data_IF_088333976849
#
_entry.id   IF_088333976849
#
_cell.length_a   1.000
_cell.length_b   1.000
_cell.length_c   1.000
_cell.angle_alpha   90.00
_cell.angle_beta   90.00
_cell.angle_gamma   90.00
#
_symmetry.space_group_name_H-M   'P 1'
#
loop_
_entity.id
_entity.type
_entity.pdbx_description
1 polymer ?
#
# COMPACT_ATOMS: atom_id res chain seq x y z
N UNK A 1 -5.80 -10.96 7.68
CA UNK A 1 -4.88 -10.71 8.40
C UNK A 1 -5.29 -10.27 9.63
N UNK A 2 -5.83 -8.81 9.67
CA UNK A 2 -5.71 -8.00 11.12
C UNK A 2 -6.75 -8.10 11.31
N UNK A 3 -8.34 -9.29 11.07
CA UNK A 3 -9.38 -9.70 11.82
C UNK A 3 -8.84 -11.01 12.36
N UNK A 4 -8.24 -12.24 11.59
CA UNK A 4 -7.49 -13.03 12.17
C UNK A 4 -6.31 -13.04 13.61
N UNK A 5 -5.81 -12.37 13.42
CA UNK A 5 -4.52 -11.72 14.20
C UNK A 5 -5.96 -11.69 15.72
N UNK A 6 -6.76 -10.17 15.27
CA UNK A 6 -7.74 -10.31 16.27
C UNK A 6 -8.35 -11.56 17.57
N UNK A 7 -8.95 -12.20 16.22
CA UNK A 7 -9.65 -13.29 16.75
C UNK A 7 -8.73 -14.28 17.39
N UNK A 8 -7.36 -14.53 16.98
CA UNK A 8 -6.60 -14.96 18.14
C UNK A 8 -6.02 -14.16 19.51
N UNK A 9 -6.15 -13.21 19.39
CA UNK A 9 -5.95 -12.17 20.66
C UNK A 9 -7.59 -12.53 21.22
N UNK A 10 -8.45 -12.62 20.65
CA UNK A 10 -9.61 -12.46 21.60
C UNK A 10 -9.58 -13.82 22.14
N UNK A 11 -9.59 -14.98 21.44
CA UNK A 11 -9.68 -16.44 22.03
C UNK A 11 -8.38 -16.58 23.09
N UNK A 12 -7.64 -15.61 23.08
CA UNK A 12 -6.52 -15.84 23.83
C UNK A 12 -6.87 -15.52 25.04
N UNK A 13 -7.53 -13.99 25.12
CA UNK A 13 -8.49 -13.47 26.25
C UNK A 13 -9.02 -14.15 27.14
N UNK A 14 -9.75 -14.79 26.09
CA UNK A 14 -10.95 -15.60 27.15
C UNK A 14 -10.47 -16.88 27.43
N UNK A 15 -9.46 -17.31 27.04
CA UNK A 15 -8.74 -18.72 27.64
C UNK A 15 -8.26 -18.51 28.71
N UNK A 16 -7.69 -17.02 28.89
CA UNK A 16 -7.21 -16.87 30.39
C UNK A 16 -8.46 -16.46 31.35
N UNK A 17 -9.01 -15.64 30.50
CA UNK A 17 -10.43 -15.25 31.89
C UNK A 17 -10.82 -16.50 31.99
N UNK A 18 -11.15 -17.66 31.30
CA UNK A 18 -11.68 -18.47 31.52
C UNK A 18 -10.56 -19.66 32.60
N UNK A 19 -9.81 -19.14 32.82
CA UNK A 19 -8.66 -19.41 34.14
C UNK A 19 -8.45 -19.30 34.84
N UNK A 20 -9.01 -18.05 34.95
CA UNK A 20 -9.54 -17.35 36.55
C UNK A 20 -10.86 -17.69 37.12
N UNK A 21 -11.67 -18.15 36.39
CA UNK A 21 -13.06 -18.53 36.72
C UNK A 21 -12.72 -19.80 37.39
N UNK A 22 -11.64 -20.43 36.74
CA UNK A 22 -11.61 -21.78 36.58
C UNK A 22 -10.49 -22.48 38.48
N UNK A 23 -9.75 -21.17 38.57
CA UNK A 23 -8.83 -21.32 39.77
C UNK A 23 -9.97 -20.81 40.50
N UNK A 24 -11.29 -20.34 40.74
CA UNK A 24 -12.07 -19.78 41.88
C UNK A 24 -12.43 -21.06 42.04
N UNK A 25 -13.12 -21.77 41.80
CA UNK A 25 -13.69 -23.24 42.13
C UNK A 25 -13.58 -24.25 42.85
N UNK A 26 -14.43 -24.86 43.90
CA UNK A 26 -13.90 -25.87 44.64
C UNK A 26 -13.18 -26.91 44.25
N UNK A 27 -13.92 -27.66 43.22
CA UNK A 27 -13.83 -28.79 42.15
C UNK A 27 -12.92 -28.05 40.72
N UNK A 28 -12.41 -28.09 40.45
CA UNK A 28 -11.50 -27.96 39.00
C UNK A 28 -11.45 -28.45 38.24
N UNK A 29 -11.84 -27.97 36.82
CA UNK A 29 -11.69 -28.84 35.52
C UNK A 29 -11.42 -27.70 34.50
N UNK A 30 -10.45 -28.42 34.30
CA UNK A 30 -9.44 -27.25 32.75
C UNK A 30 -9.75 -27.61 31.17
N UNK A 31 -10.27 -28.86 31.27
CA UNK A 31 -10.56 -29.72 29.66
C UNK A 31 -10.73 -28.81 29.04
N UNK A 32 -12.30 -27.80 29.05
CA UNK A 32 -12.30 -26.94 28.43
C UNK A 32 -11.30 -26.16 27.96
N UNK A 33 -10.69 -25.41 28.96
CA UNK A 33 -9.53 -24.41 28.98
C UNK A 33 -8.18 -24.55 28.11
N UNK A 34 -8.04 -26.09 28.34
CA UNK A 34 -7.14 -26.65 27.43
C UNK A 34 -7.04 -26.79 26.14
N UNK A 35 -8.44 -27.31 25.46
CA UNK A 35 -9.20 -27.68 24.64
C UNK A 35 -9.21 -26.02 23.92
N UNK A 36 -9.30 -25.17 24.11
CA UNK A 36 -8.95 -23.45 23.48
C UNK A 36 -7.98 -23.54 23.26
N UNK A 37 -7.05 -23.72 24.30
CA UNK A 37 -5.41 -23.48 24.03
C UNK A 37 -4.87 -24.29 23.19
N UNK A 38 -5.13 -25.24 22.60
CA UNK A 38 -4.73 -26.56 21.50
C UNK A 38 -4.92 -26.25 20.10
N UNK A 39 -6.73 -25.41 20.48
CA UNK A 39 -7.24 -24.43 19.24
C UNK A 39 -6.19 -23.39 18.63
N UNK A 40 -5.78 -22.74 19.52
CA UNK A 40 -5.17 -21.24 19.70
C UNK A 40 -3.83 -21.89 19.02
N UNK A 41 -2.69 -22.75 19.63
CA UNK A 41 -1.36 -23.14 19.07
C UNK A 41 -1.89 -24.07 17.74
N UNK A 42 -3.08 -24.51 17.81
CA UNK A 42 -2.81 -24.99 15.64
C UNK A 42 -3.27 -24.00 14.82
N UNK A 43 -4.33 -23.06 15.35
CA UNK A 43 -4.95 -21.89 14.36
C UNK A 43 -2.63 -20.61 14.65
N UNK A 44 -2.37 -20.40 15.19
CA UNK A 44 -1.42 -19.53 14.99
C UNK A 44 -0.43 -19.51 14.12
N UNK A 45 0.32 -20.37 13.42
CA UNK A 45 1.06 -21.17 12.40
C UNK A 45 0.33 -20.38 11.12
N UNK A 46 -1.06 -20.77 10.91
CA UNK A 46 -1.83 -20.38 9.45
C UNK A 46 -1.71 -18.75 9.40
N UNK A 47 -1.96 -18.15 10.96
CA UNK A 47 -2.04 -16.71 10.86
C UNK A 47 -0.52 -15.93 10.35
N UNK A 48 0.67 -16.57 10.93
CA UNK A 48 1.78 -16.64 10.68
C UNK A 48 1.98 -16.39 9.25
N UNK A 49 1.15 -17.88 8.76
CA UNK A 49 1.94 -17.92 7.06
C UNK A 49 1.00 -17.29 5.95
N UNK A 50 -0.38 -16.45 6.83
CA UNK A 50 -1.70 -15.73 5.85
C UNK A 50 -0.53 -14.02 5.90
N UNK A 51 0.25 -14.26 6.75
CA UNK A 51 0.96 -12.82 6.90
C UNK A 51 2.19 -12.35 5.92
N UNK A 52 3.14 -13.33 6.06
CA UNK A 52 3.77 -13.66 5.12
C UNK A 52 3.00 -13.52 3.82
N UNK A 53 2.62 -14.58 3.31
CA UNK A 53 1.60 -14.30 2.21
C UNK A 53 0.90 -13.09 1.77
N UNK A 54 1.11 -11.93 2.81
CA UNK A 54 0.31 -10.64 2.77
C UNK A 54 1.05 -9.98 2.61
N UNK A 55 2.30 -10.15 2.83
CA UNK A 55 3.88 -9.25 2.89
C UNK A 55 4.01 -9.41 1.44
N UNK A 56 4.23 -10.89 1.31
CA UNK A 56 4.60 -10.88 -0.71
C UNK A 56 3.70 -10.42 -1.98
N UNK A 57 2.59 -10.38 -1.50
CA UNK A 57 1.42 -10.10 -2.30
C UNK A 57 1.42 -8.15 -2.56
N UNK A 58 2.03 -7.58 -1.17
CA UNK A 58 1.82 -6.40 -1.35
C UNK A 58 2.98 -5.94 -1.63
N UNK A 59 4.18 -6.46 -1.61
CA UNK A 59 5.24 -6.51 -2.19
C UNK A 59 5.62 -6.55 -3.74
N UNK A 60 4.62 -7.46 -4.33
CA UNK A 60 4.32 -7.56 -6.03
C UNK A 60 3.67 -6.55 -6.28
N UNK A 61 2.78 -6.11 -5.98
CA UNK A 61 1.44 -5.19 -6.31
C UNK A 61 2.21 -3.86 -6.10
N UNK A 62 3.14 -3.72 -5.02
CA UNK A 62 4.15 -2.34 -4.92
C UNK A 62 4.96 -2.12 -6.43
N UNK A 63 5.89 -3.50 -6.30
CA UNK A 63 6.62 -3.54 -7.56
C UNK A 63 6.23 -3.37 -9.13
N UNK A 64 4.50 -3.80 -8.99
CA UNK A 64 4.28 -3.32 -10.68
C UNK A 64 3.51 -2.05 -10.47
N UNK A 65 2.94 -1.59 -9.37
CA UNK A 65 3.01 -0.10 -9.07
C UNK A 65 4.36 0.99 -9.95
N UNK A 66 5.49 0.56 -9.61
CA UNK A 66 6.66 1.40 -9.48
C UNK A 66 6.32 1.30 -11.40
N UNK A 67 6.40 -0.13 -11.93
CA UNK A 67 6.74 -0.34 -12.97
C UNK A 67 5.55 0.67 -14.35
N UNK A 68 4.17 0.59 -13.35
CA UNK A 68 3.25 1.79 -14.03
C UNK A 68 3.71 3.20 -13.89
N UNK A 69 4.26 3.25 -13.00
CA UNK A 69 5.04 4.51 -11.89
C UNK A 69 5.52 5.31 -13.70
N UNK A 70 6.86 4.36 -14.35
CA UNK A 70 7.88 4.87 -14.80
C UNK A 70 6.86 5.08 -16.46
N UNK A 71 5.94 3.84 -16.77
CA UNK A 71 5.72 4.08 -17.99
C UNK A 71 4.68 5.38 -18.19
N UNK A 72 3.96 5.61 -16.95
CA UNK A 72 3.05 7.39 -17.13
C UNK A 72 4.05 8.23 -16.76
N UNK A 73 5.26 8.22 -16.04
CA UNK A 73 6.30 9.20 -16.63
C UNK A 73 6.49 9.54 -18.23
N UNK A 74 7.11 8.05 -18.76
CA UNK A 74 7.55 7.92 -20.09
C UNK A 74 6.32 8.83 -20.95
N UNK A 75 5.26 8.51 -20.49
CA UNK A 75 3.85 9.17 -21.35
C UNK A 75 3.44 10.55 -21.17
N UNK A 76 3.79 10.82 -19.61
CA UNK A 76 3.66 12.46 -19.49
C UNK A 76 5.47 12.91 -20.46
N UNK A 77 6.22 12.65 -20.37
CA UNK A 77 7.69 13.11 -21.21
C UNK A 77 6.86 13.25 -22.22
N UNK A 78 5.95 12.78 -23.16
CA UNK A 78 5.57 12.65 -24.31
C UNK A 78 4.63 13.53 -24.93
N UNK A 79 4.18 13.80 -23.79
CA UNK A 79 2.60 14.87 -23.93
C UNK A 79 3.13 16.39 -23.69
N UNK A 80 4.34 16.71 -22.25
CA UNK A 80 5.21 17.71 -22.08
C UNK A 80 5.81 18.46 -23.43
N UNK A 81 6.20 17.52 -24.72
CA UNK A 81 6.85 17.65 -25.95
C UNK A 81 5.30 18.43 -26.63
N UNK A 82 4.20 17.61 -26.62
CA UNK A 82 3.06 18.52 -27.62
C UNK A 82 2.00 19.36 -26.90
N UNK A 83 2.60 20.24 -25.54
CA UNK A 83 2.23 20.51 -24.67
C UNK A 83 2.62 22.53 -25.43
N UNK A 84 1.07 23.04 -25.42
CA UNK A 84 1.18 24.46 -25.67
C UNK A 84 2.29 25.18 -25.02
N UNK A 85 3.38 25.69 -25.72
CA UNK A 85 4.48 26.82 -24.67
C UNK A 85 4.42 28.29 -25.43
N UNK A 86 3.29 28.41 -24.94
CA UNK A 86 3.36 30.09 -24.83
C UNK A 86 3.80 30.82 -23.82
N UNK A 87 3.68 31.63 -23.12
CA UNK A 87 4.05 32.31 -22.30
C UNK A 87 3.58 32.27 -20.75
N UNK A 88 1.90 31.93 -20.54
CA UNK A 88 1.32 31.35 -19.45
C UNK A 88 2.09 29.93 -19.52
N UNK A 89 1.91 28.84 -20.95
CA UNK A 89 2.07 27.43 -20.36
C UNK A 89 3.90 27.02 -20.53
N UNK A 90 4.46 28.01 -20.43
CA UNK A 90 5.70 27.42 -19.81
C UNK A 90 6.07 27.69 -18.90
N UNK A 91 5.78 28.41 -17.90
CA UNK A 91 5.41 28.72 -16.29
C UNK A 91 4.90 27.20 -16.01
N UNK A 92 3.72 26.93 -16.57
CA UNK A 92 2.91 25.87 -16.01
C UNK A 92 3.97 24.44 -16.31
N UNK A 93 4.67 24.29 -17.49
CA UNK A 93 5.28 23.05 -17.55
C UNK A 93 6.44 23.33 -17.11
N UNK A 94 7.23 23.86 -16.57
CA UNK A 94 8.20 24.14 -15.87
C UNK A 94 7.93 23.69 -14.40
N UNK A 95 6.89 24.01 -13.90
CA UNK A 95 6.15 23.64 -12.66
C UNK A 95 5.84 21.72 -12.63
N UNK A 96 5.31 21.47 -13.60
CA UNK A 96 4.73 20.23 -14.07
C UNK A 96 6.31 19.25 -14.03
N UNK A 97 7.24 19.96 -15.06
CA UNK A 97 8.39 19.16 -15.01
C UNK A 97 9.02 18.82 -13.59
N UNK A 98 9.16 19.72 -12.66
CA UNK A 98 9.78 19.78 -11.36
C UNK A 98 9.18 18.68 -10.66
N UNK A 99 7.58 18.53 -10.90
CA UNK A 99 6.96 17.63 -10.04
C UNK A 99 7.08 15.47 -10.35
N UNK A 100 7.12 15.98 -11.87
CA UNK A 100 7.46 14.68 -12.56
C UNK A 100 9.06 14.29 -11.74
N UNK A 101 10.11 15.13 -11.71
CA UNK A 101 11.25 14.72 -11.16
C UNK A 101 11.13 14.61 -9.49
N UNK A 102 10.35 15.25 -9.20
CA UNK A 102 10.20 14.28 -7.49
C UNK A 102 9.92 13.63 -7.62
N UNK A 103 8.68 13.32 -8.52
CA UNK A 103 7.60 11.93 -8.24
C UNK A 103 9.24 10.49 -8.72
N UNK A 104 9.91 10.78 -9.75
CA UNK A 104 10.91 9.84 -10.48
C UNK A 104 11.82 9.20 -9.17
N UNK A 105 12.58 11.13 -8.57
CA UNK A 105 13.31 10.44 -7.29
C UNK A 105 12.70 9.45 -6.09
N UNK A 106 10.89 9.76 -6.33
CA UNK A 106 10.29 9.14 -5.02
C UNK A 106 10.42 7.49 -5.07
N UNK A 107 10.94 6.72 -6.64
CA UNK A 107 10.65 5.62 -6.91
C UNK A 107 11.82 5.08 -6.10
N UNK A 108 13.02 6.25 -5.70
CA UNK A 108 14.19 5.51 -5.25
C UNK A 108 13.68 4.82 -3.72
N UNK A 109 12.82 5.97 -2.42
CA UNK A 109 12.39 5.81 -1.64
C UNK A 109 11.71 4.87 -1.51
N UNK A 110 10.63 4.58 -2.08
CA UNK A 110 9.72 3.64 -2.66
C UNK A 110 10.21 2.31 -2.42
N UNK A 111 11.78 2.16 -2.98
CA UNK A 111 12.34 1.19 -3.39
C UNK A 111 13.18 0.31 -2.12
N UNK A 112 13.48 1.50 -1.57
CA UNK A 112 14.04 1.37 -0.07
C UNK A 112 13.06 0.67 0.75
N UNK A 113 11.86 1.69 1.00
CA UNK A 113 10.76 0.64 1.91
C UNK A 113 10.63 -0.46 1.61
N UNK A 114 10.36 -1.21 0.32
CA UNK A 114 10.67 -2.36 -0.04
C UNK A 114 11.63 -3.05 0.80
N UNK A 115 12.64 -2.84 0.51
CA UNK A 115 14.14 -3.24 1.14
C UNK A 115 13.83 -3.90 2.57
N UNK A 116 13.67 -2.07 3.72
CA UNK A 116 13.38 -2.45 4.71
C UNK A 116 12.07 -3.39 4.93
N UNK A 117 11.00 -3.52 4.30
CA UNK A 117 9.98 -4.44 4.53
C UNK A 117 8.66 -3.43 4.87
N UNK A 118 8.94 -2.19 5.14
CA UNK A 118 7.50 -1.58 5.26
C UNK A 118 7.57 -1.43 3.81
N UNK A 119 6.59 -2.53 3.69
CA UNK A 119 5.66 -2.54 2.70
C UNK A 119 4.45 -1.49 2.29
N UNK A 120 3.75 -1.26 3.76
CA UNK A 120 2.60 -0.38 3.43
C UNK A 120 2.40 0.82 3.43
N UNK A 121 3.86 1.41 3.51
CA UNK A 121 4.32 2.63 3.49
C UNK A 121 4.91 2.89 2.10
N UNK A 122 5.25 1.39 1.16
CA UNK A 122 5.99 1.66 -0.01
C UNK A 122 4.60 2.12 -0.85
N UNK A 123 3.53 1.01 -0.54
CA UNK A 123 2.26 1.10 -1.30
C UNK A 123 1.71 2.10 -1.42
N UNK A 124 1.52 3.08 -0.33
CA UNK A 124 0.80 4.25 0.02
C UNK A 124 1.65 5.24 -0.60
N UNK A 125 2.82 5.65 -0.78
CA UNK A 125 3.71 6.16 -1.33
C UNK A 125 3.63 6.10 -3.13
N UNK A 126 3.41 5.18 -3.63
CA UNK A 126 3.71 4.57 -4.59
C UNK A 126 2.12 4.72 -5.48
N UNK A 127 0.97 4.37 -4.86
CA UNK A 127 -0.28 4.67 -5.30
C UNK A 127 -0.44 6.57 -5.27
N UNK A 128 -0.20 7.23 -3.95
CA UNK A 128 0.01 8.55 -4.43
C UNK A 128 0.95 9.05 -5.62
N UNK A 129 2.07 8.34 -5.74
CA UNK A 129 3.15 8.95 -6.96
C UNK A 129 2.41 8.46 -8.47
N UNK A 130 1.35 7.76 -8.67
CA UNK A 130 0.47 7.31 -9.31
C UNK A 130 -0.62 8.10 -9.79
N UNK A 131 -1.32 8.58 -9.00
CA UNK A 131 -2.51 9.40 -8.86
C UNK A 131 -2.17 10.86 -8.99
N UNK A 132 -0.67 11.32 -8.63
CA UNK A 132 0.08 12.41 -9.13
C UNK A 132 0.15 12.63 -10.30
N UNK A 133 1.13 11.33 -10.79
CA UNK A 133 1.10 11.10 -12.53
C UNK A 133 -0.06 11.35 -13.39
N UNK A 134 -1.63 10.32 -13.15
CA UNK A 134 -2.73 10.55 -13.63
C UNK A 134 -3.00 11.62 -13.88
N UNK A 135 -3.18 12.93 -12.41
CA UNK A 135 -3.62 14.03 -12.94
C UNK A 135 -2.96 15.18 -13.74
N UNK A 136 -1.03 14.91 -13.73
CA UNK A 136 -0.31 15.59 -14.53
C UNK A 136 -0.99 14.94 -16.59
N UNK A 137 -0.89 13.61 -17.10
CA UNK A 137 -1.58 13.14 -17.63
C UNK A 137 -2.59 14.15 -18.58
N UNK A 138 -3.63 14.21 -17.17
CA UNK A 138 -4.90 14.58 -17.64
C UNK A 138 -4.76 16.39 -17.80
N UNK A 139 -4.40 17.14 -17.27
CA UNK A 139 -3.79 18.20 -17.18
C UNK A 139 -2.72 18.76 -18.89
N UNK A 140 -1.92 17.52 -18.95
CA UNK A 140 -1.67 18.05 -20.13
C UNK A 140 -2.17 17.71 -21.09
N UNK A 141 -2.98 16.01 -21.12
CA UNK A 141 -4.57 16.23 -22.45
C UNK A 141 -5.08 17.22 -22.73
N UNK A 142 -5.49 17.74 -21.71
CA UNK A 142 -6.27 19.12 -21.69
C UNK A 142 -5.55 20.48 -22.30
N UNK A 143 -4.78 20.87 -21.85
CA UNK A 143 -3.98 21.34 -22.24
C UNK A 143 -3.37 21.07 -23.84
N UNK A 144 -3.12 20.35 -24.15
CA UNK A 144 -3.15 20.22 -25.62
C UNK A 144 -4.60 20.00 -26.68
N UNK A 145 -5.54 19.64 -25.93
CA UNK A 145 -6.55 19.38 -26.51
C UNK A 145 -7.29 20.77 -26.87
N UNK A 146 -7.22 22.03 -26.05
CA UNK A 146 -7.46 23.72 -26.22
C UNK A 146 -7.15 24.52 -27.28
N UNK A 147 -5.71 23.80 -27.16
CA UNK A 147 -5.38 24.07 -28.66
C UNK A 147 -5.65 23.50 -30.10
N UNK A 148 -5.77 22.28 -30.00
CA UNK A 148 -6.76 21.56 -31.11
C UNK A 148 -7.74 22.14 -31.52
N UNK A 149 -8.72 21.96 -30.40
CA UNK A 149 -10.05 22.85 -30.67
C UNK A 149 -10.32 23.97 -31.06
N UNK A 150 -9.35 24.61 -31.26
CA UNK A 150 -9.06 26.52 -31.64
C UNK A 150 -8.80 26.68 -33.23
N UNK A 151 -9.45 25.42 -34.14
CA UNK A 151 -9.43 25.85 -35.59
C UNK A 151 -10.32 25.75 -36.03
#
# INVERSE_FOLDING_TARGET
VPEEFGALQDSLASAMAAIEVQKSKTFKNFDKVRTSLETIIQTAPTVIENVETAKEQVKLATEEEIESIKGLLEENNLLMAKAPKGKEGKAVLLEIKNEMDMIENSITEITELIATGDYLKAQAQAKAAKESLMGIHNELSEAIAKVGGKK
#
